data_IF_668590867375
#
_entry.id   IF_668590867375
#
_cell.length_a   1.000
_cell.length_b   1.000
_cell.length_c   1.000
_cell.angle_alpha   90.00
_cell.angle_beta   90.00
_cell.angle_gamma   90.00
#
_symmetry.space_group_name_H-M   'P 1'
#
loop_
_entity.id
_entity.type
_entity.pdbx_description
1 polymer ?
#
# COMPACT_ATOMS: atom_id res chain seq x y z
N UNK A 1 -2.73 -24.72 -38.08
CA UNK A 1 -1.62 -25.10 -38.52
C UNK A 1 -0.43 -25.97 -37.42
N UNK A 2 0.90 -26.83 -37.72
CA UNK A 2 1.20 -27.50 -37.33
C UNK A 2 1.55 -27.63 -35.19
N UNK A 3 0.75 -28.68 -35.06
CA UNK A 3 2.29 -30.24 -34.72
C UNK A 3 2.99 -29.03 -33.75
N UNK A 4 2.87 -30.13 -32.55
CA UNK A 4 3.94 -30.41 -31.61
C UNK A 4 3.96 -31.22 -30.30
N UNK A 5 4.18 -32.81 -30.21
CA UNK A 5 4.16 -33.89 -29.63
C UNK A 5 5.23 -33.16 -28.56
N UNK A 6 4.46 -34.27 -27.01
CA UNK A 6 5.96 -33.89 -25.98
C UNK A 6 6.86 -35.30 -26.30
N UNK A 7 8.41 -34.37 -26.20
CA UNK A 7 9.12 -36.21 -26.09
C UNK A 7 9.89 -36.02 -24.90
N UNK A 8 9.87 -36.51 -24.29
CA UNK A 8 10.47 -37.04 -22.72
C UNK A 8 12.07 -37.18 -23.24
N UNK A 9 12.87 -36.44 -23.08
CA UNK A 9 14.54 -36.74 -22.93
C UNK A 9 14.51 -36.84 -21.17
N UNK A 10 14.85 -38.45 -20.87
CA UNK A 10 15.61 -38.92 -19.93
C UNK A 10 16.68 -39.03 -20.23
N UNK A 11 17.88 -38.38 -19.47
CA UNK A 11 19.11 -38.33 -19.47
C UNK A 11 19.68 -37.96 -18.62
N UNK A 12 20.90 -39.37 -17.79
CA UNK A 12 21.49 -39.28 -16.40
C UNK A 12 22.39 -40.62 -16.31
N UNK A 13 23.02 -40.73 -16.08
CA UNK A 13 24.70 -39.38 -15.53
C UNK A 13 25.95 -39.72 -16.38
N UNK A 14 26.72 -38.67 -16.12
CA UNK A 14 27.61 -39.82 -15.50
C UNK A 14 27.93 -39.61 -14.24
N UNK A 15 28.46 -40.42 -13.65
CA UNK A 15 28.77 -40.94 -11.81
C UNK A 15 30.52 -40.54 -12.18
N UNK A 16 30.96 -39.09 -11.93
CA UNK A 16 32.54 -38.86 -10.87
C UNK A 16 32.40 -37.69 -10.15
N UNK A 17 32.73 -37.53 -9.22
CA UNK A 17 33.10 -36.77 -8.11
C UNK A 17 34.51 -36.26 -8.49
N UNK A 18 34.70 -35.57 -9.78
CA UNK A 18 35.89 -34.77 -9.92
C UNK A 18 35.40 -33.43 -9.18
N UNK A 19 36.54 -33.90 -8.28
CA UNK A 19 36.75 -32.09 -7.14
C UNK A 19 37.29 -31.36 -8.60
N UNK A 20 36.58 -30.34 -9.15
CA UNK A 20 36.50 -29.38 -9.73
C UNK A 20 37.14 -28.14 -8.92
N UNK A 21 39.11 -28.73 -8.74
CA UNK A 21 39.96 -27.35 -7.86
C UNK A 21 39.85 -26.73 -9.24
N UNK A 22 38.85 -25.76 -8.84
CA UNK A 22 39.29 -24.38 -9.95
C UNK A 22 40.61 -23.49 -9.12
N UNK A 23 41.25 -24.38 -9.86
CA UNK A 23 43.10 -23.99 -10.24
C UNK A 23 43.26 -22.92 -10.94
N UNK A 24 42.33 -21.36 -10.89
CA UNK A 24 42.67 -20.30 -11.95
C UNK A 24 41.84 -19.48 -11.07
N UNK A 25 42.95 -18.65 -10.29
CA UNK A 25 42.86 -17.60 -9.63
C UNK A 25 43.62 -17.35 -9.10
N UNK A 26 45.16 -16.74 -9.90
CA UNK A 26 46.49 -16.49 -9.28
C UNK A 26 45.81 -14.30 -9.52
N UNK A 27 44.88 -14.29 -9.51
CA UNK A 27 43.88 -13.35 -9.07
C UNK A 27 44.08 -12.54 -8.23
N UNK A 28 44.60 -13.82 -6.98
CA UNK A 28 43.34 -13.24 -5.46
C UNK A 28 44.78 -12.86 -4.61
N UNK A 29 45.59 -11.62 -5.03
CA UNK A 29 46.99 -11.08 -3.80
C UNK A 29 46.73 -9.67 -4.11
N UNK A 30 45.93 -8.73 -5.24
CA UNK A 30 45.83 -7.34 -4.90
C UNK A 30 45.16 -6.74 -4.36
N UNK A 31 44.25 -7.74 -3.60
CA UNK A 31 42.95 -7.60 -2.55
C UNK A 31 43.70 -6.71 -1.28
N UNK A 32 45.17 -7.50 -0.90
CA UNK A 32 45.43 -7.66 0.59
C UNK A 32 46.86 -6.21 0.50
N UNK A 33 46.85 -5.37 -0.07
CA UNK A 33 47.73 -4.73 -0.57
C UNK A 33 48.28 -3.46 0.35
N UNK A 34 46.49 -3.29 0.74
CA UNK A 34 46.59 -1.61 1.67
C UNK A 34 45.72 -1.67 2.46
N UNK A 35 45.73 -1.34 4.04
CA UNK A 35 44.67 -0.92 5.10
C UNK A 35 43.71 -0.15 4.44
N UNK A 36 42.31 -1.08 4.85
CA UNK A 36 41.26 -0.63 4.69
C UNK A 36 40.42 0.74 5.04
N UNK A 37 41.41 1.24 6.37
CA UNK A 37 41.15 2.24 7.03
C UNK A 37 41.88 3.52 6.68
N UNK A 38 42.82 3.36 6.23
CA UNK A 38 44.08 4.30 6.03
C UNK A 38 44.70 4.45 5.12
N UNK A 39 44.55 3.41 3.76
CA UNK A 39 45.10 3.35 2.39
C UNK A 39 46.56 3.48 2.32
N UNK A 40 47.61 2.63 3.73
CA UNK A 40 48.27 2.54 3.79
C UNK A 40 48.80 1.10 3.23
N UNK A 41 50.08 1.02 2.78
CA UNK A 41 50.99 -0.27 2.03
C UNK A 41 51.22 -1.15 3.29
N UNK A 42 50.55 -2.84 3.35
CA UNK A 42 50.73 -3.52 4.08
C UNK A 42 52.18 -4.10 3.87
N UNK A 43 53.41 -3.88 4.39
CA UNK A 43 54.50 -4.59 4.48
C UNK A 43 55.13 -5.25 5.38
N UNK A 44 53.92 -5.53 6.21
CA UNK A 44 53.85 -6.58 7.40
C UNK A 44 53.48 -6.93 8.28
N UNK A 45 52.62 -7.33 9.23
CA UNK A 45 51.71 -8.03 9.60
C UNK A 45 50.72 -7.96 9.52
N UNK A 46 49.38 -7.98 9.29
CA UNK A 46 47.69 -7.96 8.53
C UNK A 46 47.32 -8.33 9.75
N UNK A 47 46.45 -7.39 10.07
CA UNK A 47 45.10 -7.73 11.13
C UNK A 47 44.05 -7.53 10.19
N UNK A 48 43.39 -8.65 10.42
CA UNK A 48 42.04 -9.12 9.66
C UNK A 48 40.54 -8.53 9.78
N UNK A 49 39.65 -8.42 9.62
CA UNK A 49 38.48 -7.89 9.78
C UNK A 49 37.29 -9.07 9.17
N UNK A 50 36.63 -9.93 9.98
CA UNK A 50 35.64 -10.54 9.03
C UNK A 50 36.20 -11.92 7.88
N UNK A 51 37.75 -11.96 7.71
CA UNK A 51 38.03 -12.64 6.71
C UNK A 51 38.75 -12.12 5.63
N UNK A 52 37.95 -11.08 5.36
CA UNK A 52 38.43 -9.92 3.53
C UNK A 52 38.78 -8.52 3.50
N UNK A 53 38.96 -7.97 4.80
CA UNK A 53 39.39 -6.65 5.43
C UNK A 53 40.53 -6.68 5.99
N UNK A 54 41.50 -6.23 5.66
CA UNK A 54 42.99 -5.99 6.09
C UNK A 54 43.61 -4.51 6.39
N UNK A 55 44.10 -4.58 7.42
CA UNK A 55 44.44 -3.65 8.33
C UNK A 55 45.64 -3.11 8.77
N UNK A 56 46.86 -2.26 9.04
CA UNK A 56 48.07 -1.83 9.23
C UNK A 56 48.31 -2.46 10.72
N UNK A 57 47.51 -2.52 11.49
CA UNK A 57 47.35 -2.52 13.22
C UNK A 57 45.89 -2.55 13.36
N UNK A 58 46.28 -3.07 14.83
CA UNK A 58 44.76 -3.63 15.47
C UNK A 58 44.44 -2.77 15.86
N UNK A 59 44.61 -1.23 15.99
CA UNK A 59 43.52 0.40 16.14
C UNK A 59 42.73 0.36 14.88
N UNK A 60 43.81 0.10 13.54
CA UNK A 60 42.66 0.57 12.53
C UNK A 60 41.72 -0.98 11.94
N UNK A 61 42.36 -1.84 12.64
CA UNK A 61 40.71 -2.80 12.91
C UNK A 61 39.89 -2.04 13.63
N UNK A 62 40.25 -1.73 14.77
CA UNK A 62 38.90 -1.53 15.97
C UNK A 62 38.17 -0.38 15.98
N UNK A 63 39.07 0.67 15.06
CA UNK A 63 38.29 2.28 14.53
C UNK A 63 37.43 1.14 13.61
N UNK A 64 37.58 0.31 12.27
CA UNK A 64 36.56 -0.28 11.87
C UNK A 64 35.30 -0.63 11.91
N UNK A 65 35.59 -1.32 13.65
CA UNK A 65 34.37 -2.21 13.89
C UNK A 65 33.34 -1.34 14.67
N UNK A 66 34.37 -0.07 15.08
CA UNK A 66 33.85 0.69 15.57
C UNK A 66 32.61 1.75 14.98
N UNK A 67 32.68 1.78 13.40
CA UNK A 67 32.50 2.58 12.66
C UNK A 67 31.45 1.43 12.50
N UNK A 68 31.63 0.15 12.11
CA UNK A 68 30.36 -0.70 11.11
C UNK A 68 29.09 -0.74 12.72
N UNK A 69 29.84 -1.14 13.90
CA UNK A 69 28.18 -0.70 14.91
C UNK A 69 27.76 0.37 15.29
N UNK A 70 28.34 1.41 14.76
CA UNK A 70 27.99 2.56 14.60
C UNK A 70 26.67 3.22 13.67
N UNK A 71 27.04 2.21 12.62
CA UNK A 71 26.48 2.04 11.60
C UNK A 71 25.14 1.69 11.39
N UNK A 72 25.58 0.27 12.25
CA UNK A 72 24.14 -0.67 12.50
C UNK A 72 23.42 -0.01 13.27
N UNK A 73 23.57 0.69 14.95
CA UNK A 73 22.73 1.29 15.55
C UNK A 73 22.02 2.56 14.74
N UNK A 74 22.48 3.46 13.89
CA UNK A 74 21.78 4.01 13.11
C UNK A 74 21.19 3.40 12.33
N UNK A 75 21.31 2.72 11.43
CA UNK A 75 20.03 2.08 10.75
C UNK A 75 19.05 1.40 11.72
N UNK A 76 19.11 0.58 12.93
CA UNK A 76 18.17 0.38 13.35
C UNK A 76 17.16 1.53 13.94
N UNK A 77 18.20 2.68 14.56
CA UNK A 77 17.40 3.54 14.83
C UNK A 77 16.02 4.38 14.15
N UNK A 78 16.90 4.11 12.78
CA UNK A 78 16.42 5.55 11.36
C UNK A 78 15.05 3.97 11.21
N UNK A 79 14.76 2.90 11.22
CA UNK A 79 14.11 2.14 11.23
C UNK A 79 13.15 1.85 11.80
N UNK A 80 13.40 2.00 13.23
CA UNK A 80 12.00 2.23 14.16
C UNK A 80 11.50 3.25 14.53
N UNK A 81 12.22 4.61 14.20
CA UNK A 81 11.86 5.80 13.35
C UNK A 81 10.68 5.67 12.72
N UNK A 82 11.08 5.29 11.16
CA UNK A 82 10.06 4.74 9.75
C UNK A 82 8.89 4.27 10.93
N UNK A 83 8.66 3.21 11.02
CA UNK A 83 8.01 2.47 11.66
C UNK A 83 7.13 2.94 13.02
N UNK A 84 7.73 4.25 13.65
CA UNK A 84 6.87 5.05 14.42
C UNK A 84 5.96 5.80 13.53
N UNK A 85 7.34 6.77 13.03
CA UNK A 85 6.63 7.82 12.05
C UNK A 85 5.23 7.18 11.26
N UNK A 86 5.30 5.98 10.89
CA UNK A 86 3.97 5.67 9.73
C UNK A 86 2.99 4.92 10.57
N UNK A 87 3.12 4.64 12.04
CA UNK A 87 1.98 4.01 12.97
C UNK A 87 1.48 5.56 13.10
N UNK A 88 1.91 6.73 13.41
CA UNK A 88 1.19 8.22 13.68
C UNK A 88 0.61 8.84 12.99
N UNK A 89 1.13 8.00 11.22
CA UNK A 89 0.63 8.71 10.10
C UNK A 89 -0.64 8.10 9.67
N UNK A 90 -1.05 6.35 10.28
CA UNK A 90 -2.39 5.83 10.37
C UNK A 90 -2.96 6.56 11.11
N UNK A 91 -2.65 6.55 12.54
CA UNK A 91 -3.61 6.74 13.56
C UNK A 91 -3.77 8.38 13.33
N UNK A 92 -2.98 9.49 13.02
CA UNK A 92 -3.72 10.60 12.06
C UNK A 92 -4.85 10.55 10.82
N UNK A 93 -4.60 9.76 10.69
CA UNK A 93 -5.26 9.46 8.95
C UNK A 93 -7.14 8.86 10.14
N UNK A 94 -6.98 7.91 10.83
CA UNK A 94 -8.23 6.97 11.03
C UNK A 94 -8.70 8.32 12.19
N UNK A 95 -8.34 9.30 12.82
CA UNK A 95 -8.61 9.93 13.67
C UNK A 95 -9.28 11.29 12.72
N UNK A 96 -8.57 11.35 11.95
CA UNK A 96 -9.18 12.72 10.69
C UNK A 96 -10.87 11.84 9.93
N UNK A 97 -10.37 10.33 9.28
CA UNK A 97 -11.16 10.40 8.76
C UNK A 97 -12.59 10.45 9.83
N UNK A 98 -12.10 9.63 10.95
CA UNK A 98 -13.63 9.28 12.23
C UNK A 98 -14.06 10.70 12.14
N UNK A 99 -13.03 11.64 12.55
CA UNK A 99 -13.78 12.70 12.84
C UNK A 99 -14.81 13.72 11.65
N UNK A 100 -13.84 13.65 10.14
CA UNK A 100 -14.96 14.25 9.59
C UNK A 100 -16.10 12.96 8.96
N UNK A 101 -16.43 11.62 9.05
CA UNK A 101 -17.26 11.01 9.00
C UNK A 101 -18.33 11.45 9.91
N UNK A 102 -18.26 10.99 11.28
CA UNK A 102 -18.72 12.15 12.56
C UNK A 102 -19.67 13.48 12.09
N UNK A 103 -18.62 14.03 11.55
CA UNK A 103 -19.17 15.75 11.32
C UNK A 103 -20.38 15.75 10.19
N UNK A 104 -20.06 14.70 9.04
CA UNK A 104 -21.06 14.60 7.83
C UNK A 104 -21.95 13.75 8.28
N UNK A 105 -22.25 13.29 8.97
CA UNK A 105 -23.75 12.63 9.51
C UNK A 105 -24.62 13.53 10.50
N UNK A 106 -23.63 14.19 11.58
CA UNK A 106 -24.62 15.41 11.84
C UNK A 106 -25.21 16.22 11.51
N UNK A 107 -24.04 16.88 10.09
CA UNK A 107 -24.74 18.12 9.46
C UNK A 107 -25.43 17.44 8.56
N UNK A 108 -26.26 16.34 7.95
CA UNK A 108 -27.08 15.61 6.73
C UNK A 108 -28.29 16.75 7.08
N UNK A 109 -28.74 17.35 5.98
CA UNK A 109 -30.08 17.84 5.94
C UNK A 109 -31.28 16.75 6.16
N UNK A 110 -32.58 17.47 7.46
CA UNK A 110 -33.32 16.16 7.21
C UNK A 110 -33.90 16.06 5.37
N UNK A 111 -34.43 14.73 5.53
CA UNK A 111 -35.02 14.85 4.38
C UNK A 111 -36.56 15.22 4.57
N UNK A 112 -36.71 16.09 3.33
CA UNK A 112 -37.96 17.13 3.72
C UNK A 112 -39.49 16.67 3.79
N UNK A 113 -40.12 16.79 4.99
CA UNK A 113 -41.25 15.74 4.96
C UNK A 113 -42.06 16.05 3.31
N UNK A 114 -42.23 14.57 2.47
CA UNK A 114 -42.86 15.20 1.21
C UNK A 114 -44.42 15.50 1.36
N UNK A 115 -44.94 16.57 0.51
CA UNK A 115 -45.92 17.05 0.97
C UNK A 115 -47.09 15.72 0.63
N UNK A 116 -47.92 15.66 1.70
CA UNK A 116 -49.34 14.65 1.58
C UNK A 116 -50.04 15.15 0.79
N UNK A 117 -50.46 14.33 -0.10
CA UNK A 117 -51.59 14.32 -0.87
C UNK A 117 -52.78 14.38 -0.56
N UNK A 118 -53.34 16.30 -0.97
CA UNK A 118 -54.26 16.78 -0.14
C UNK A 118 -55.73 15.54 -0.43
N UNK A 119 -56.00 14.98 0.48
CA UNK A 119 -57.47 14.28 0.07
C UNK A 119 -58.38 15.17 -0.59
N UNK A 120 -58.93 14.67 -1.81
CA UNK A 120 -59.52 15.64 -2.28
C UNK A 120 -61.04 15.37 -1.22
N UNK A 121 -61.31 16.36 -0.90
CA UNK A 121 -62.87 16.04 0.48
C UNK A 121 -63.37 16.27 -1.28
N UNK A 122 -64.25 15.16 -1.18
CA UNK A 122 -65.08 14.64 -2.28
C UNK A 122 -66.68 15.75 -1.82
N UNK A 123 -66.73 16.98 -2.01
CA UNK A 123 -67.63 17.77 -1.95
C UNK A 123 -69.03 17.18 -2.33
N UNK A 124 -69.93 16.16 -1.59
CA UNK A 124 -71.25 16.32 -1.95
C UNK A 124 -72.03 17.52 -2.16
N UNK A 125 -72.35 17.92 -3.53
CA UNK A 125 -73.34 18.62 -3.91
C UNK A 125 -72.87 19.80 -4.30
N UNK A 126 -72.67 19.95 -6.22
CA UNK A 126 -73.41 20.40 -7.00
C UNK A 126 -73.28 19.98 -8.55
N UNK A 127 -74.72 19.37 -8.51
CA UNK A 127 -75.19 19.51 -10.41
C UNK A 127 -74.61 20.57 -11.18
N UNK A 128 -73.72 20.44 -12.07
CA UNK A 128 -72.92 21.41 -13.00
C UNK A 128 -74.08 22.30 -13.93
N UNK A 129 -75.15 22.04 -14.07
CA UNK A 129 -76.01 22.20 -15.06
C UNK A 129 -77.52 22.89 -14.82
N UNK A 130 -77.40 23.09 -13.96
CA UNK A 130 -79.41 23.87 -13.45
C UNK A 130 -78.60 25.67 -13.56
N UNK A 131 -77.68 26.04 -13.71
CA UNK A 131 -77.84 27.72 -13.74
C UNK A 131 -77.55 28.21 -15.02
N UNK A 132 -77.83 27.58 -16.71
CA UNK A 132 -78.84 28.11 -17.92
C UNK A 132 -80.52 27.88 -17.37
N UNK A 133 -80.68 29.37 -16.94
CA UNK A 133 -82.26 30.01 -16.60
C UNK A 133 -83.00 29.58 -17.53
N UNK A 134 -83.73 28.46 -18.05
CA UNK A 134 -85.05 28.40 -18.94
C UNK A 134 -86.14 27.19 -18.03
N UNK A 135 -87.32 28.27 -17.84
CA UNK A 135 -87.93 28.20 -16.57
C UNK A 135 -89.16 27.20 -17.34
N UNK A 136 -89.09 26.07 -16.79
CA UNK A 136 -89.46 24.64 -16.86
C UNK A 136 -91.26 25.73 -17.15
N UNK A 137 -91.39 25.58 -18.53
CA UNK A 137 -92.93 26.14 -18.37
C UNK A 137 -94.32 24.45 -17.99
N UNK A 138 -94.76 24.88 -17.16
CA UNK A 138 -95.69 23.55 -16.98
C UNK A 138 -96.45 23.23 -18.04
N UNK A 139 -96.16 22.26 -18.58
CA UNK A 139 -97.94 21.99 -19.56
C UNK A 139 -99.73 22.02 -18.85
N UNK A 140 -99.94 23.35 -19.32
CA UNK A 140 -101.58 23.16 -18.95
C UNK A 140 -101.99 21.62 -19.31
N UNK A 141 -102.54 20.97 -18.75
CA UNK A 141 -103.87 20.08 -19.41
C UNK A 141 -104.82 20.63 -20.50
N UNK A 142 -104.76 19.31 -21.88
CA UNK A 142 -105.68 19.48 -22.85
C UNK A 142 -105.31 17.58 -23.07
N UNK A 143 -106.42 17.03 -22.75
CA UNK A 143 -108.02 17.03 -23.10
C UNK A 143 -108.10 15.67 -22.41
#
# INVERSE_FOLDING_TARGET
>A
MMKGAAAMSTMKPPSSPMFYVHEADAHGHYFLEECSLCGKSLSGDIFMYRGDTPFCSEECRQQQIEVDRARHRRKKHAAAHAVSAARKEHQHRHHHHHHHHHHRQHQQPQPQPQPQPRRAVVGAGATPWTDAGFAARSPALRV
#
